data_IF_848746785414
#
_entry.id   IF_848746785414
#
_cell.length_a   1.000
_cell.length_b   1.000
_cell.length_c   1.000
_cell.angle_alpha   90.00
_cell.angle_beta   90.00
_cell.angle_gamma   90.00
#
_symmetry.space_group_name_H-M   'P 1'
#
loop_
_entity.id
_entity.type
_entity.pdbx_description
1 polymer ?
#
# COMPACT_ATOMS: atom_id res chain seq x y z
N UNK A 1 -0.52 7.25 -12.47
CA UNK A 1 -0.66 6.72 -13.81
C UNK A 1 -1.20 7.20 -14.62
N UNK A 2 -0.14 7.63 -15.44
CA UNK A 2 -0.96 8.10 -16.84
C UNK A 2 -0.90 7.29 -18.06
N UNK A 3 -2.17 7.01 -18.64
CA UNK A 3 -3.01 5.98 -19.76
C UNK A 3 -2.02 6.46 -20.85
N UNK A 4 -1.66 5.15 -21.31
CA UNK A 4 -0.91 4.99 -22.52
C UNK A 4 0.82 5.38 -22.47
N UNK A 5 1.09 5.35 -21.20
CA UNK A 5 2.76 5.82 -20.68
C UNK A 5 3.53 4.39 -20.71
N UNK A 6 4.45 4.54 -21.11
CA UNK A 6 5.70 3.49 -20.67
C UNK A 6 6.38 3.95 -19.11
N UNK A 7 6.66 3.23 -18.13
CA UNK A 7 7.11 3.61 -16.85
C UNK A 7 8.25 2.40 -17.24
N UNK A 8 8.84 1.96 -18.10
CA UNK A 8 10.17 1.07 -18.29
C UNK A 8 10.36 -0.20 -17.70
N UNK A 9 9.65 -0.48 -17.14
CA UNK A 9 9.06 -1.93 -16.61
C UNK A 9 9.65 -3.24 -18.42
N UNK A 10 10.42 -3.99 -17.73
CA UNK A 10 11.21 -4.30 -16.79
C UNK A 10 12.87 -3.47 -16.64
N UNK A 11 13.23 -3.06 -18.37
CA UNK A 11 14.70 -2.76 -17.66
C UNK A 11 15.12 -1.61 -17.25
N UNK A 12 13.85 -0.95 -16.61
CA UNK A 12 14.20 0.19 -15.82
C UNK A 12 12.92 0.08 -14.69
N UNK A 13 13.74 -0.12 -13.53
CA UNK A 13 12.93 -0.10 -11.82
C UNK A 13 12.46 1.12 -11.13
N UNK A 14 12.98 2.07 -11.43
CA UNK A 14 12.61 3.33 -10.81
C UNK A 14 12.96 4.59 -11.55
N UNK A 15 13.99 5.42 -11.15
CA UNK A 15 14.06 7.02 -12.29
C UNK A 15 15.29 6.79 -13.43
N UNK A 16 14.66 7.14 -13.96
CA UNK A 16 15.35 6.94 -15.81
C UNK A 16 15.08 8.46 -15.98
N UNK A 17 16.85 8.71 -17.21
CA UNK A 17 17.01 9.66 -18.16
C UNK A 17 16.60 8.92 -19.80
N UNK A 18 16.13 7.76 -19.66
CA UNK A 18 15.95 7.01 -21.05
C UNK A 18 14.23 8.10 -21.52
N UNK A 19 14.52 8.51 -22.82
CA UNK A 19 13.38 9.24 -23.07
C UNK A 19 12.48 8.39 -24.06
N UNK A 20 11.37 9.06 -23.83
CA UNK A 20 9.98 8.40 -23.94
C UNK A 20 9.44 7.72 -22.56
N UNK A 21 10.33 7.34 -21.53
CA UNK A 21 9.84 6.36 -20.73
C UNK A 21 9.12 8.05 -19.58
N UNK A 22 8.31 7.26 -18.66
CA UNK A 22 7.56 8.22 -17.72
C UNK A 22 8.40 8.05 -16.57
N UNK A 23 8.90 8.90 -15.49
CA UNK A 23 9.39 8.23 -14.43
C UNK A 23 8.35 8.46 -13.32
N UNK A 24 7.86 7.39 -12.38
CA UNK A 24 7.13 7.49 -11.05
C UNK A 24 7.09 8.83 -10.22
N UNK A 25 6.57 9.03 -9.94
CA UNK A 25 6.11 10.27 -8.51
C UNK A 25 7.07 9.75 -7.49
N UNK A 26 7.06 8.10 -7.03
CA UNK A 26 7.91 7.77 -6.04
C UNK A 26 8.54 6.51 -6.62
N UNK A 27 9.53 6.08 -6.06
CA UNK A 27 9.95 4.71 -5.98
C UNK A 27 10.45 4.38 -4.44
N UNK A 28 9.58 3.18 -4.08
CA UNK A 28 9.95 2.59 -3.00
C UNK A 28 10.84 1.80 -3.07
N UNK A 29 11.32 0.88 -1.69
CA UNK A 29 12.82 0.42 -1.45
C UNK A 29 12.08 -1.28 -1.68
N UNK A 30 12.50 -2.21 -2.93
CA UNK A 30 11.85 -3.40 -2.56
C UNK A 30 11.40 -4.00 -1.61
N UNK A 31 11.75 -3.50 -0.69
CA UNK A 31 11.14 -4.04 1.10
C UNK A 31 9.96 -4.01 1.02
N UNK A 32 9.60 -2.95 0.17
CA UNK A 32 7.57 -2.83 0.85
C UNK A 32 6.98 -4.00 0.26
N UNK A 33 6.93 -4.44 -0.95
CA UNK A 33 6.35 -5.46 -1.57
C UNK A 33 4.56 -4.35 -1.47
N UNK A 34 4.05 -3.68 -2.21
CA UNK A 34 2.96 -2.96 -2.39
C UNK A 34 2.11 -3.84 -2.48
N UNK A 35 0.64 -4.66 -1.67
CA UNK A 35 -0.35 -4.75 -2.16
C UNK A 35 -1.65 -4.21 -2.68
N UNK A 36 -2.74 -3.93 -2.07
CA UNK A 36 -3.84 -3.11 -2.14
C UNK A 36 -3.77 -1.71 -1.95
N UNK A 37 -4.32 -0.60 -2.27
CA UNK A 37 -4.21 0.89 -2.52
C UNK A 37 -5.60 1.70 -2.38
N UNK A 38 -6.11 1.84 -1.50
CA UNK A 38 -7.45 2.70 -1.71
C UNK A 38 -7.16 4.37 -1.75
N UNK A 39 -8.17 5.25 -1.87
CA UNK A 39 -8.52 6.41 -1.33
C UNK A 39 -9.71 6.36 -0.11
N UNK A 40 -9.27 6.75 0.71
CA UNK A 40 -10.05 6.75 2.00
C UNK A 40 -10.79 7.72 1.72
N UNK A 41 -12.52 7.61 1.87
CA UNK A 41 -13.39 8.17 1.68
C UNK A 41 -14.42 8.65 2.66
N UNK A 42 -13.95 7.93 4.09
CA UNK A 42 -15.13 7.41 5.33
C UNK A 42 -15.06 8.49 6.30
N UNK A 43 -15.50 8.47 7.77
CA UNK A 43 -15.58 9.47 8.43
C UNK A 43 -14.90 8.78 9.78
N UNK A 44 -14.67 7.73 9.93
CA UNK A 44 -13.95 6.52 11.47
C UNK A 44 -12.71 7.03 11.10
N UNK A 45 -11.80 7.62 10.53
CA UNK A 45 -10.53 7.94 10.73
C UNK A 45 -10.13 9.58 10.35
N UNK A 46 -9.22 9.88 10.72
CA UNK A 46 -8.72 11.48 10.43
C UNK A 46 -7.81 11.36 9.12
N UNK A 47 -8.56 10.48 7.96
CA UNK A 47 -7.37 10.43 6.80
C UNK A 47 -8.14 11.09 5.55
N UNK A 48 -8.62 11.91 5.69
CA UNK A 48 -9.55 12.50 4.85
C UNK A 48 -9.03 12.50 3.43
N UNK A 49 -10.17 12.08 2.16
CA UNK A 49 -9.60 11.85 1.13
C UNK A 49 -7.59 11.79 0.77
N UNK A 50 -7.21 10.84 1.51
CA UNK A 50 -5.72 10.34 1.28
C UNK A 50 -5.67 8.84 0.95
N UNK A 51 -4.97 8.22 0.86
CA UNK A 51 -4.32 7.27 -0.10
C UNK A 51 -3.67 5.92 1.38
N UNK A 52 -4.67 4.98 1.04
CA UNK A 52 -3.95 3.95 2.32
C UNK A 52 -3.54 3.03 1.64
N UNK A 53 -2.03 2.28 1.58
CA UNK A 53 -1.55 1.57 0.90
C UNK A 53 -1.17 -0.03 1.97
N UNK A 54 -1.63 -1.09 1.46
CA UNK A 54 -1.40 -2.21 1.98
C UNK A 54 0.42 -2.93 1.86
N UNK A 55 1.05 -3.16 2.46
CA UNK A 55 2.29 -3.95 2.61
C UNK A 55 2.37 -5.06 2.79
N UNK A 56 3.04 -5.84 1.89
CA UNK A 56 3.17 -7.34 2.24
C UNK A 56 4.79 -8.10 2.54
N UNK A 57 5.59 -7.26 1.87
CA UNK A 57 6.93 -7.32 3.11
C UNK A 57 7.55 -6.16 4.27
N UNK A 58 6.84 -5.16 3.71
CA UNK A 58 7.08 -4.23 5.34
C UNK A 58 5.89 -4.61 6.18
N UNK A 59 4.96 -5.36 5.94
CA UNK A 59 4.21 -5.85 6.65
C UNK A 59 3.11 -4.82 7.37
N UNK A 60 3.29 -3.94 6.89
CA UNK A 60 2.40 -2.61 7.31
C UNK A 60 1.51 -1.79 5.97
N UNK A 61 0.41 -1.34 7.49
CA UNK A 61 -0.55 -0.49 6.59
C UNK A 61 0.01 0.89 6.73
N UNK A 62 0.24 2.12 5.98
CA UNK A 62 0.41 3.36 5.53
C UNK A 62 -0.74 4.15 5.07
N UNK A 63 -0.35 5.11 5.55
CA UNK A 63 -1.17 6.37 4.89
C UNK A 63 -0.24 7.14 4.05
N UNK A 64 -0.52 7.71 3.37
CA UNK A 64 0.17 7.86 1.71
C UNK A 64 0.03 9.76 1.63
N UNK A 65 1.15 10.15 1.86
CA UNK A 65 0.45 11.82 1.79
C UNK A 65 1.90 12.32 0.72
N UNK A 66 1.22 12.68 -0.72
CA UNK A 66 1.67 13.81 -1.63
C UNK A 66 2.00 14.96 -1.36
N UNK A 67 3.15 15.30 -1.54
CA UNK A 67 3.22 16.84 -1.16
C UNK A 67 3.98 17.34 -2.58
N UNK A 68 4.77 18.44 -2.13
CA UNK A 68 5.55 18.65 -3.55
C UNK A 68 6.91 18.57 -3.39
N UNK A 69 7.55 18.44 -1.86
CA UNK A 69 8.34 17.83 -1.86
C UNK A 69 8.59 16.62 -2.09
N UNK A 70 7.44 15.28 -2.41
CA UNK A 70 7.56 13.95 -2.99
C UNK A 70 6.55 13.01 -1.75
N UNK A 71 6.69 12.11 -1.31
CA UNK A 71 6.00 10.94 -0.98
C UNK A 71 6.11 10.53 0.23
N UNK A 72 4.71 10.68 1.16
CA UNK A 72 5.81 10.43 3.00
C UNK A 72 4.64 9.40 3.22
N UNK A 73 5.31 7.99 3.91
CA UNK A 73 4.64 7.38 4.60
C UNK A 73 4.34 7.17 5.91
N UNK A 74 3.29 7.60 6.37
CA UNK A 74 2.54 7.18 7.61
C UNK A 74 2.11 5.88 8.29
N UNK A 75 3.17 4.92 9.23
CA UNK A 75 2.37 3.99 9.25
C UNK A 75 1.85 3.95 10.21
N UNK A 76 0.27 3.46 9.82
CA UNK A 76 -0.66 3.50 11.11
C UNK A 76 -1.29 2.05 11.54
N UNK A 77 -0.81 0.93 10.84
CA UNK A 77 -0.66 -0.12 11.62
C UNK A 77 0.51 -1.16 11.20
N UNK A 78 0.73 -2.17 12.11
CA UNK A 78 2.12 -3.29 12.05
C UNK A 78 1.41 -4.09 13.03
N UNK A 79 2.18 -5.42 13.00
CA UNK A 79 2.19 -6.37 13.78
C UNK A 79 1.16 -7.75 13.69
N UNK A 80 0.44 -7.68 12.37
CA UNK A 80 -0.16 -8.63 11.91
C UNK A 80 0.37 -9.25 10.66
N UNK A 81 1.43 -9.10 10.45
CA UNK A 81 2.12 -9.81 9.23
C UNK A 81 2.11 -8.94 8.05
N UNK A 82 1.77 -9.94 6.91
CA UNK A 82 2.23 -9.22 5.54
C UNK A 82 0.34 -9.16 5.29
N UNK A 83 0.05 -7.90 4.58
CA UNK A 83 -1.10 -7.66 4.53
C UNK A 83 -1.43 -7.20 2.55
N UNK A 84 -2.44 -8.15 2.71
CA UNK A 84 -2.42 -8.46 1.16
C UNK A 84 -3.12 -7.40 0.55
N UNK A 85 -4.36 -6.75 1.24
CA UNK A 85 -4.93 -5.81 0.79
C UNK A 85 -5.50 -5.32 1.47
N UNK A 86 -6.32 -3.74 0.88
CA UNK A 86 -6.90 -2.78 2.37
C UNK A 86 -8.25 -2.41 1.49
N UNK A 87 -9.59 -2.26 1.79
CA UNK A 87 -10.62 -1.95 1.48
C UNK A 87 -11.43 -0.66 2.54
N UNK A 88 -12.15 0.15 1.92
CA UNK A 88 -13.07 0.61 2.70
C UNK A 88 -14.60 -0.02 2.42
N UNK A 89 -14.78 -0.73 3.89
CA UNK A 89 -16.71 -0.84 3.92
C UNK A 89 -17.83 -0.01 4.31
N UNK A 90 -18.72 -0.64 3.55
CA UNK A 90 -20.00 0.46 3.78
C UNK A 90 -20.02 1.04 4.91
N UNK A 91 -20.07 0.59 6.11
CA UNK A 91 -19.94 1.05 7.55
C UNK A 91 -18.79 2.38 7.77
N UNK A 92 -17.87 2.51 6.66
CA UNK A 92 -16.80 3.63 6.75
C UNK A 92 -15.42 3.51 6.86
N UNK A 93 -15.36 1.90 8.06
CA UNK A 93 -14.13 1.91 8.46
C UNK A 93 -13.42 0.78 7.56
N UNK A 94 -11.71 1.02 7.91
CA UNK A 94 -10.63 0.15 6.40
C UNK A 94 -10.79 -1.18 7.29
N UNK A 95 -10.46 -1.85 6.25
CA UNK A 95 -10.38 -3.58 6.20
C UNK A 95 -9.36 -4.18 5.48
N UNK A 96 -8.76 -4.79 6.60
CA UNK A 96 -7.81 -5.46 5.52
C UNK A 96 -7.65 -6.77 5.31
N UNK A 97 -7.12 -7.60 4.58
CA UNK A 97 -6.30 -9.06 4.50
C UNK A 97 -5.17 -9.15 4.57
N UNK A 98 -4.95 -10.13 5.47
CA UNK A 98 -3.23 -10.67 5.36
C UNK A 98 -3.37 -11.97 4.56
N UNK A 99 -1.93 -12.52 4.43
CA UNK A 99 -1.37 -13.34 3.74
C UNK A 99 -0.94 -14.09 3.92
N UNK A 100 -0.60 -14.70 5.02
CA UNK A 100 0.92 -15.18 6.51
C UNK A 100 1.27 -16.34 5.98
N UNK A 101 0.36 -16.96 4.97
CA UNK A 101 0.13 -18.13 4.42
C UNK A 101 0.72 -18.91 3.18
N UNK A 102 0.97 -17.68 2.83
CA UNK A 102 1.77 -17.56 1.07
C UNK A 102 3.17 -18.11 1.27
N UNK A 103 3.89 -19.01 2.09
CA UNK A 103 4.91 -19.18 2.19
C UNK A 103 6.09 -18.11 2.47
N UNK A 104 5.65 -17.21 3.01
CA UNK A 104 6.54 -16.06 2.90
C UNK A 104 7.21 -15.55 4.49
N UNK A 105 5.96 -16.03 4.79
CA UNK A 105 5.51 -15.50 6.73
C UNK A 105 5.93 -16.93 7.24
N UNK A 106 5.89 -16.54 8.41
CA UNK A 106 5.42 -17.62 9.72
C UNK A 106 3.98 -17.29 10.21
N UNK A 107 3.11 -17.91 9.61
CA UNK A 107 1.53 -18.07 9.92
C UNK A 107 1.25 -18.33 11.30
N UNK A 108 0.14 -17.38 12.02
CA UNK A 108 -0.52 -18.15 13.41
C UNK A 108 -1.27 -19.14 12.87
N UNK A 109 -2.05 -19.77 14.17
CA UNK A 109 -2.90 -20.91 13.98
C UNK A 109 -4.14 -20.58 13.06
N UNK A 110 -4.47 -18.97 13.44
CA UNK A 110 -5.77 -18.14 12.81
C UNK A 110 -5.65 -17.34 11.69
N UNK A 111 -4.30 -17.82 11.06
CA UNK A 111 -4.03 -17.18 9.67
C UNK A 111 -4.52 -17.77 8.70
N UNK A 112 -5.24 -16.75 7.37
CA UNK A 112 -4.53 -15.70 7.39
C UNK A 112 -6.14 -14.93 7.53
N UNK A 113 -6.30 -13.50 7.81
CA UNK A 113 -7.57 -12.57 8.65
C UNK A 113 -7.82 -11.74 7.76
N UNK A 114 -9.03 -11.54 7.63
CA UNK A 114 -10.04 -10.20 7.82
C UNK A 114 -10.26 -9.62 8.89
N UNK A 115 -9.44 -8.35 8.91
CA UNK A 115 -9.80 -7.39 10.34
C UNK A 115 -10.19 -5.74 9.82
N UNK A 116 -11.23 -5.71 10.77
CA UNK A 116 -11.81 -4.60 10.80
C UNK A 116 -10.81 -3.73 11.21
N UNK A 117 -10.20 -2.19 11.20
CA UNK A 117 -9.44 -1.26 11.82
C UNK A 117 -9.79 -0.48 12.79
N UNK A 118 -10.20 -0.83 14.14
CA UNK A 118 -10.81 0.41 15.13
C UNK A 118 -9.56 1.36 15.46
N UNK A 119 -10.17 2.67 16.24
CA UNK A 119 -9.49 3.93 16.09
C UNK A 119 -9.15 3.81 17.42
#
# INVERSE_FOLDING_TARGET
IKAGSNYGWPEVQCFSKIVNLVNPLECFDPGLEPGGIIFYSGDKFDIDNQMILATQKATNLFKVQINDDGVNLDRILSGVGRIRDVGQGPDGYVYIITTNTDGKAFPAPDDDKLLRILK
#
